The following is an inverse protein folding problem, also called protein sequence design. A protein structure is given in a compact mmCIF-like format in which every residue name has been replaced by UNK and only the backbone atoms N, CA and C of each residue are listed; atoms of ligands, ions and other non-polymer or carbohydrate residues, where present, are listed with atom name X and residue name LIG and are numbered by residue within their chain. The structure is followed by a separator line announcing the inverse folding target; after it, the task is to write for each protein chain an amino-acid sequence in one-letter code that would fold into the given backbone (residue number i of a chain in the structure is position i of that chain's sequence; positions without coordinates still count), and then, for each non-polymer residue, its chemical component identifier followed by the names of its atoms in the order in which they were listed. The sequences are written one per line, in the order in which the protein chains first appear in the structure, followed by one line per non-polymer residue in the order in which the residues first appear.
data_IF_334546553470
#
_entry.id   IF_334546553470
#
_cell.length_a   1.000
_cell.length_b   1.000
_cell.length_c   1.000
_cell.angle_alpha   90.00
_cell.angle_beta   90.00
_cell.angle_gamma   90.00
#
_symmetry.space_group_name_H-M   'P 1'
#
loop_
_entity.id
_entity.type
_entity.pdbx_description
1 polymer ?
#
# COMPACT_ATOMS: atom_id res chain seq x y z
N UNK A 1 -12.21 -0.20 -11.62
CA UNK A 1 -11.38 0.08 -12.14
C UNK A 1 -9.93 0.64 -12.10
N UNK A 2 -8.97 -0.32 -12.22
CA UNK A 2 -7.76 -0.10 -11.25
C UNK A 2 -7.32 1.52 -11.41
N UNK A 3 -6.99 2.11 -10.26
CA UNK A 3 -6.24 3.35 -10.41
C UNK A 3 -5.20 3.85 -10.46
N UNK A 4 -4.69 2.98 -10.01
CA UNK A 4 -2.79 2.97 -10.18
C UNK A 4 -2.07 1.50 -9.58
N UNK A 5 -0.72 1.37 -9.91
CA UNK A 5 0.15 0.81 -9.32
C UNK A 5 1.23 1.15 -8.36
N UNK A 6 1.54 0.14 -7.59
CA UNK A 6 2.49 0.39 -6.74
C UNK A 6 3.34 -0.53 -6.55
N UNK A 7 4.68 -0.19 -6.20
CA UNK A 7 5.55 -0.91 -5.45
C UNK A 7 6.11 -1.21 -4.10
N UNK A 8 5.73 -2.20 -4.03
CA UNK A 8 5.17 -2.19 -2.24
C UNK A 8 6.29 -3.81 -1.65
N UNK A 9 6.89 -3.90 -0.56
CA UNK A 9 7.71 -4.62 -0.38
C UNK A 9 6.96 -5.68 0.39
N UNK A 10 7.66 -7.07 -0.22
CA UNK A 10 6.53 -8.44 0.03
C UNK A 10 7.18 -8.52 1.37
N UNK A 11 5.77 -9.34 1.40
CA UNK A 11 6.09 -9.92 3.19
C UNK A 11 7.25 -10.52 3.63
N UNK A 12 8.06 -11.50 2.72
CA UNK A 12 8.79 -12.20 3.37
C UNK A 12 10.24 -11.77 3.42
N UNK A 13 10.41 -10.31 2.74
CA UNK A 13 11.68 -9.80 2.68
C UNK A 13 11.23 -8.57 4.21
N UNK A 14 10.27 -8.35 4.34
CA UNK A 14 10.55 -7.62 5.79
C UNK A 14 10.83 -8.18 6.78
N UNK A 15 10.53 -9.70 7.54
CA UNK A 15 11.08 -10.29 8.18
C UNK A 15 12.42 -10.21 8.58
N UNK A 16 13.13 -10.14 7.54
CA UNK A 16 14.65 -9.72 7.38
C UNK A 16 15.21 -8.29 8.15
N UNK A 17 14.31 -7.44 7.97
CA UNK A 17 15.03 -6.12 8.28
C UNK A 17 14.48 -5.22 9.21
N UNK A 18 12.93 -5.45 9.79
CA UNK A 18 11.96 -4.73 10.49
C UNK A 18 11.96 -5.63 11.69
N UNK A 19 12.32 -6.53 12.77
CA UNK A 19 11.93 -6.82 13.60
C UNK A 19 10.73 -6.17 14.49
N UNK A 20 9.48 -6.85 14.40
CA UNK A 20 8.27 -6.74 14.98
C UNK A 20 7.05 -5.81 14.74
N UNK A 21 7.59 -4.90 13.63
CA UNK A 21 5.99 -3.77 13.01
C UNK A 21 4.94 -4.82 12.28
N UNK A 22 5.09 -6.14 11.55
CA UNK A 22 4.30 -6.81 10.75
C UNK A 22 3.68 -8.09 11.25
N UNK A 23 3.50 -8.15 12.63
CA UNK A 23 3.28 -9.27 13.01
C UNK A 23 2.05 -9.17 13.90
N UNK A 24 0.91 -9.71 13.45
CA UNK A 24 -0.55 -10.08 14.54
C UNK A 24 -0.50 -11.41 14.99
N UNK A 25 -0.60 -11.16 16.16
CA UNK A 25 -1.34 -12.64 17.18
C UNK A 25 -1.39 -13.39 16.33
N UNK A 26 -0.97 -14.92 16.33
CA UNK A 26 -0.75 -15.80 15.93
C UNK A 26 0.31 -16.43 14.92
N UNK A 27 1.41 -15.65 14.41
CA UNK A 27 1.86 -15.61 13.58
C UNK A 27 1.67 -15.97 11.84
N UNK A 28 0.66 -15.77 11.32
CA UNK A 28 0.25 -16.34 10.31
C UNK A 28 -0.56 -15.51 9.28
N UNK A 29 -0.80 -14.20 9.84
CA UNK A 29 -1.55 -12.82 9.15
C UNK A 29 -0.33 -11.70 8.43
N UNK A 30 -0.41 -11.71 7.30
CA UNK A 30 0.84 -10.60 6.90
C UNK A 30 -0.33 -9.29 6.64
N UNK A 31 0.27 -7.79 6.51
CA UNK A 31 -0.40 -6.69 6.39
C UNK A 31 0.12 -6.49 4.69
N UNK A 32 -0.70 -6.92 3.63
CA UNK A 32 -0.29 -6.62 1.99
C UNK A 32 -1.23 -5.13 2.24
N UNK A 33 -1.57 -4.50 2.70
CA UNK A 33 -1.96 -3.16 2.21
C UNK A 33 -1.03 -1.80 1.69
N UNK A 34 -1.59 -0.76 1.64
CA UNK A 34 -0.78 0.07 0.99
C UNK A 34 0.57 0.81 1.38
N UNK A 35 0.75 0.53 2.34
CA UNK A 35 1.57 1.68 3.14
C UNK A 35 2.61 0.67 3.96
N UNK A 36 3.45 -0.21 2.77
CA UNK A 36 4.51 -1.14 2.85
C UNK A 36 5.73 -0.23 2.27
N UNK A 37 5.90 1.36 2.71
CA UNK A 37 7.24 1.83 2.44
C UNK A 37 7.27 2.37 0.82
N UNK A 38 6.42 2.49 0.41
CA UNK A 38 5.89 3.12 -0.80
C UNK A 38 7.08 3.91 -1.53
N UNK A 39 7.72 2.93 -2.46
CA UNK A 39 9.02 3.96 -2.84
C UNK A 39 10.30 4.26 -2.32
N UNK A 40 9.66 4.49 -0.84
CA UNK A 40 10.87 4.55 0.09
C UNK A 40 12.37 3.52 -0.10
N UNK A 41 12.76 2.51 -0.37
CA UNK A 41 13.43 1.35 -1.50
C UNK A 41 14.66 2.00 -2.31
N UNK A 42 13.33 3.06 -3.62
CA UNK A 42 14.11 3.97 -4.32
C UNK A 42 14.81 5.06 -3.88
N UNK A 43 13.85 5.53 -3.14
CA UNK A 43 14.13 6.79 -2.47
C UNK A 43 15.35 7.20 -1.59
N UNK A 44 15.37 5.97 -0.84
CA UNK A 44 16.82 5.76 -0.03
C UNK A 44 17.74 5.38 -0.54
N UNK A 45 17.50 4.45 -1.93
CA UNK A 45 18.43 3.84 -2.98
C UNK A 45 19.66 5.23 -3.93
N UNK A 46 18.09 6.28 -3.89
CA UNK A 46 19.01 7.40 -4.66
C UNK A 46 19.22 8.87 -3.42
N UNK A 47 18.84 8.77 -2.43
CA UNK A 47 19.64 9.48 -1.68
C UNK A 47 21.04 9.07 -0.70
N UNK A 48 21.11 7.44 -0.75
CA UNK A 48 22.60 6.67 -0.04
C UNK A 48 23.37 6.99 -1.83
N UNK A 49 22.95 8.00 -2.86
CA UNK A 49 23.61 7.92 -3.84
C UNK A 49 23.90 6.90 -5.11
N UNK A 50 23.03 6.38 -4.94
CA UNK A 50 22.28 5.09 -6.20
C UNK A 50 21.35 6.07 -7.08
N UNK A 51 22.08 5.53 -8.41
CA UNK A 51 21.19 6.42 -9.73
C UNK A 51 20.56 5.86 -10.53
N UNK A 52 19.63 6.33 -10.79
CA UNK A 52 18.55 5.34 -11.79
C UNK A 52 19.27 5.80 -13.42
N UNK A 53 18.68 5.00 -14.35
CA UNK A 53 18.99 4.67 -15.98
C UNK A 53 18.40 5.74 -16.43
N UNK A 54 18.13 6.22 -17.47
CA UNK A 54 17.92 7.16 -18.14
C UNK A 54 15.90 6.64 -17.77
N UNK A 55 15.88 5.30 -17.85
CA UNK A 55 14.22 5.04 -18.64
C UNK A 55 13.67 5.24 -17.23
N UNK A 56 14.27 4.25 -16.02
CA UNK A 56 13.79 4.07 -14.68
C UNK A 56 14.11 5.48 -13.94
N UNK A 57 14.88 6.25 -14.56
CA UNK A 57 14.58 7.81 -14.03
C UNK A 57 13.64 8.70 -14.25
N UNK A 58 13.37 8.83 -15.90
CA UNK A 58 11.81 9.28 -16.28
C UNK A 58 10.78 9.00 -15.80
N UNK A 59 10.72 7.54 -15.60
CA UNK A 59 9.63 6.73 -14.99
C UNK A 59 9.01 7.40 -13.66
N UNK A 60 10.27 7.17 -12.78
CA UNK A 60 9.76 7.59 -11.21
C UNK A 60 9.32 9.20 -11.04
N UNK A 61 10.30 10.33 -12.12
CA UNK A 61 9.69 11.42 -12.02
C UNK A 61 8.46 11.48 -12.67
N UNK A 62 7.88 11.15 -13.43
CA UNK A 62 6.57 11.29 -14.20
C UNK A 62 5.53 10.32 -13.00
N UNK A 63 5.60 9.81 -12.24
CA UNK A 63 5.49 9.02 -10.60
C UNK A 63 5.11 9.62 -9.81
N UNK A 64 6.22 10.78 -9.49
CA UNK A 64 6.27 11.60 -8.31
C UNK A 64 5.62 13.15 -8.69
N UNK A 65 5.83 13.30 -9.82
CA UNK A 65 5.05 14.35 -10.53
C UNK A 65 3.43 14.21 -10.83
N UNK A 66 3.23 13.05 -10.74
CA UNK A 66 1.56 12.68 -11.07
C UNK A 66 1.10 12.96 -9.38
N UNK A 67 2.08 12.63 -8.36
CA UNK A 67 1.49 12.05 -7.05
C UNK A 67 1.05 14.03 -6.23
N UNK A 68 1.60 14.96 -7.27
CA UNK A 68 1.21 16.41 -6.69
C UNK A 68 -0.37 16.93 -6.47
N UNK A 69 -1.39 16.17 -6.60
CA UNK A 69 -2.57 16.32 -6.81
C UNK A 69 -3.60 15.84 -5.53
N UNK A 70 -2.93 16.23 -4.36
CA UNK A 70 -3.29 16.11 -3.28
C UNK A 70 -3.44 14.64 -2.26
N UNK A 71 -3.47 13.91 -3.04
CA UNK A 71 -3.62 12.67 -2.33
C UNK A 71 -2.21 12.15 -1.63
N UNK A 72 -1.13 12.80 -2.11
CA UNK A 72 0.29 12.25 -1.78
C UNK A 72 0.34 10.88 -2.03
N UNK A 73 -0.34 10.08 -2.80
CA UNK A 73 -0.03 8.28 -3.19
C UNK A 73 0.69 9.16 -4.69
N UNK A 74 1.70 8.42 -5.06
CA UNK A 74 2.65 8.35 -6.07
C UNK A 74 2.44 7.29 -7.01
N UNK A 75 1.18 6.90 -7.71
CA UNK A 75 1.20 5.99 -8.36
C UNK A 75 1.81 5.85 -9.64
N UNK A 76 1.92 4.68 -10.46
CA UNK A 76 2.61 4.46 -11.59
C UNK A 76 0.94 4.15 -12.51
N UNK A 77 0.92 4.70 -13.88
CA UNK A 77 -0.34 4.67 -14.33
C UNK A 77 -0.63 3.39 -15.30
N UNK A 78 0.89 2.65 -15.10
CA UNK A 78 0.97 1.92 -16.17
C UNK A 78 1.70 0.79 -15.52
N UNK A 79 1.53 -0.65 -15.84
CA UNK A 79 2.22 -1.99 -15.34
C UNK A 79 3.85 -2.06 -15.89
N UNK A 80 3.52 -1.73 -17.41
CA UNK A 80 5.30 -1.22 -17.41
C UNK A 80 5.94 -0.03 -16.65
N UNK A 81 5.33 0.52 -16.46
CA UNK A 81 6.19 1.66 -15.67
C UNK A 81 6.26 1.62 -14.20
N UNK A 82 5.75 0.76 -13.51
CA UNK A 82 5.83 0.18 -12.25
C UNK A 82 6.84 -0.98 -12.64
N UNK A 83 6.80 -2.08 -13.67
CA UNK A 83 7.84 -2.92 -13.54
C UNK A 83 9.49 -2.46 -14.17
N UNK A 84 9.13 -1.45 -14.84
CA UNK A 84 10.88 -0.78 -15.06
C UNK A 84 11.28 -0.23 -13.81
N UNK A 85 10.54 0.18 -13.24
CA UNK A 85 11.50 0.66 -11.29
C UNK A 85 11.55 -0.41 -10.80
N UNK A 86 10.57 -1.43 -10.70
CA UNK A 86 11.21 -2.53 -9.97
C UNK A 86 12.08 -3.07 -10.45
N UNK A 87 12.35 -3.45 -11.99
CA UNK A 87 13.42 -4.04 -12.38
C UNK A 87 14.89 -3.79 -12.43
N UNK A 88 14.83 -2.21 -12.20
CA UNK A 88 16.18 -1.20 -11.92
C UNK A 88 16.64 -1.77 -10.95
N UNK A 89 16.62 -2.74 -10.17
CA UNK A 89 17.85 -3.00 -9.10
C UNK A 89 17.58 -4.21 -8.59
N UNK A 90 18.13 -5.27 -8.87
CA UNK A 90 17.80 -6.64 -8.32
C UNK A 90 17.61 -7.23 -7.18
N UNK A 91 18.32 -6.20 -6.36
CA UNK A 91 18.61 -6.21 -5.03
C UNK A 91 17.11 -5.62 -4.40
N UNK A 92 16.63 -4.57 -4.97
CA UNK A 92 15.02 -4.14 -4.64
C UNK A 92 13.85 -4.69 -5.14
N UNK A 93 14.47 -5.22 -6.70
CA UNK A 93 13.52 -6.31 -7.18
C UNK A 93 13.07 -7.50 -6.36
N UNK A 94 13.91 -8.33 -5.89
CA UNK A 94 13.94 -9.31 -5.07
C UNK A 94 12.72 -9.32 -3.63
N UNK A 95 12.95 -8.23 -3.19
CA UNK A 95 12.40 -7.74 -1.97
C UNK A 95 10.69 -6.97 -2.08
N UNK A 96 10.89 -6.17 -3.61
CA UNK A 96 9.45 -5.93 -3.72
C UNK A 96 8.45 -6.56 -4.49
N UNK A 97 7.10 -6.31 -4.89
CA UNK A 97 5.64 -6.73 -5.57
C UNK A 97 5.46 -5.42 -5.56
N UNK A 98 4.60 -5.78 -7.41
CA UNK A 98 3.83 -4.67 -7.92
C UNK A 98 2.31 -5.10 -7.00
N UNK A 99 1.84 -4.25 -6.57
CA UNK A 99 0.21 -4.49 -6.61
C UNK A 99 -0.78 -3.52 -7.34
N UNK A 100 -1.43 -3.41 -7.73
CA UNK A 100 -3.01 -2.80 -8.62
C UNK A 100 -3.68 -2.16 -7.54
N UNK A 101 -4.23 -0.99 -7.45
CA UNK A 101 -4.97 -0.70 -6.47
C UNK A 101 -5.97 0.10 -7.26
N UNK A 102 -7.53 -0.22 -6.63
CA UNK A 102 -8.51 0.75 -7.07
C UNK A 102 -9.19 1.31 -5.62
N UNK A 103 -9.36 2.68 -6.03
CA UNK A 103 -10.27 3.38 -5.78
C UNK A 103 -11.46 4.33 -5.97
N UNK A 104 -12.37 4.48 -5.84
CA UNK A 104 -13.85 5.61 -6.37
C UNK A 104 -12.70 7.39 -6.04
N UNK A 105 -12.56 7.65 -4.98
CA UNK A 105 -12.09 8.83 -4.66
C UNK A 105 -10.79 9.26 -5.69
N UNK A 106 -9.43 8.34 -6.01
CA UNK A 106 -8.21 8.31 -6.53
C UNK A 106 -8.60 8.59 -8.06
N UNK A 107 -9.94 7.74 -8.45
CA UNK A 107 -10.04 7.65 -10.29
C UNK A 107 -10.76 9.05 -10.57
N UNK A 108 -11.49 9.78 -9.36
CA UNK A 108 -11.71 11.18 -9.50
C UNK A 108 -10.62 12.12 -10.54
N UNK A 109 -9.60 11.97 -9.23
CA UNK A 109 -8.07 12.83 -9.22
C UNK A 109 -6.81 12.30 -10.16
N UNK A 110 -6.94 10.87 -10.32
CA UNK A 110 -5.80 10.09 -11.14
C UNK A 110 -6.14 10.48 -12.33
N UNK A 111 -5.23 10.36 -13.33
CA UNK A 111 -5.12 10.12 -14.74
C UNK A 111 -5.90 8.45 -15.24
N UNK A 112 -6.63 8.59 -15.76
CA UNK A 112 -7.60 7.03 -16.40
C UNK A 112 -6.22 6.10 -16.75
N UNK A 113 -5.93 4.78 -16.38
CA UNK A 113 -5.42 3.77 -17.35
C UNK A 113 -6.25 3.24 -18.05
N UNK A 114 -5.51 2.89 -19.61
CA UNK A 114 -6.40 2.50 -20.32
C UNK A 114 -6.13 1.27 -20.55
N UNK A 115 -5.04 0.50 -20.05
CA UNK A 115 -4.52 -1.34 -19.91
C UNK A 115 -4.69 -1.70 -19.14
N UNK A 116 -5.63 -2.69 -18.63
CA UNK A 116 -5.43 -3.25 -17.43
C UNK A 116 -4.92 -4.99 -17.43
N UNK A 117 -4.45 -5.72 -17.28
CA UNK A 117 -3.92 -7.21 -17.09
C UNK A 117 -4.66 -7.55 -15.93
N UNK A 118 -5.18 -8.84 -15.76
CA UNK A 118 -5.72 -9.63 -14.88
C UNK A 118 -5.65 -9.09 -13.40
N UNK A 119 -6.61 -8.78 -12.73
CA UNK A 119 -5.64 -8.61 -11.51
C UNK A 119 -6.59 -9.63 -10.45
N UNK A 120 -6.14 -10.37 -9.65
CA UNK A 120 -5.60 -11.29 -8.79
C UNK A 120 -6.36 -10.49 -7.30
N UNK A 121 -7.73 -9.54 -6.78
CA UNK A 121 -7.93 -8.78 -5.87
C UNK A 121 -7.90 -9.53 -4.17
N UNK A 122 -6.74 -9.11 -3.79
CA UNK A 122 -6.40 -9.96 -2.23
C UNK A 122 -7.81 -8.93 -1.09
N UNK A 123 -7.61 -8.08 -1.68
CA UNK A 123 -8.88 -7.48 -0.23
C UNK A 123 -9.23 -5.88 -0.27
N UNK A 124 -9.69 -5.38 0.78
CA UNK A 124 -9.81 -3.52 0.86
C UNK A 124 -8.25 -3.60 2.12
N UNK A 125 -8.37 -2.28 1.62
CA UNK A 125 -7.52 -1.35 3.12
C UNK A 125 -8.15 0.10 2.72
N UNK A 126 -7.86 0.66 4.08
CA UNK A 126 -8.14 1.68 5.02
C UNK A 126 -6.94 2.82 4.57
N UNK A 127 -7.39 4.14 4.28
CA UNK A 127 -5.87 5.18 3.98
C UNK A 127 -6.62 6.16 4.34
N UNK A 128 -5.91 6.46 4.87
CA UNK A 128 -5.86 8.27 5.26
C UNK A 128 -4.77 8.84 4.28
N UNK A 129 -5.60 9.48 3.23
CA UNK A 129 -4.86 10.02 1.51
C UNK A 129 -3.94 11.28 2.24
N UNK A 130 -2.55 11.20 1.88
CA UNK A 130 -1.48 12.12 2.99
C UNK A 130 -0.84 11.62 4.09
N UNK A 131 -1.30 10.69 4.46
CA UNK A 131 -1.23 9.47 5.36
C UNK A 131 -0.95 8.11 5.23
N UNK A 132 -1.15 7.39 6.29
CA UNK A 132 -0.75 6.03 6.05
C UNK A 132 -2.23 5.20 6.09
N UNK A 133 -2.20 3.67 6.13
CA UNK A 133 -3.13 2.52 6.27
C UNK A 133 -3.58 2.50 7.54
N UNK A 134 -4.70 2.58 8.36
CA UNK A 134 -5.20 2.88 9.32
C UNK A 134 -5.56 1.40 9.87
N UNK A 135 -5.16 -0.09 9.21
CA UNK A 135 -5.02 -1.07 9.30
C UNK A 135 -3.54 -1.40 10.24
N UNK A 136 -2.79 -0.83 9.23
CA UNK A 136 -1.06 -0.66 9.71
C UNK A 136 -1.04 -0.11 10.83
N UNK A 137 -1.48 1.24 11.24
CA UNK A 137 -1.37 2.38 12.59
C UNK A 137 -1.86 1.44 13.86
N UNK A 138 -3.12 1.10 13.34
CA UNK A 138 -4.16 1.10 14.56
C UNK A 138 -3.42 -0.82 14.89
N UNK A 139 -3.34 -1.90 13.93
CA UNK A 139 -3.35 -3.07 14.58
C UNK A 139 -1.64 -3.30 14.86
N UNK A 140 -1.26 -3.07 13.45
CA UNK A 140 0.25 -3.86 13.44
C UNK A 140 1.21 -2.90 14.43
N UNK A 141 1.08 -1.79 14.38
CA UNK A 141 1.71 -0.48 14.74
C UNK A 141 2.22 -0.77 16.58
N UNK A 142 0.61 -0.69 17.00
CA UNK A 142 0.16 -0.30 18.24
C UNK A 142 -0.02 -1.66 18.96
N UNK A 143 -0.31 -2.72 18.40
CA UNK A 143 -0.48 -4.16 18.58
C UNK A 143 -1.76 -4.74 19.27
N UNK A 144 -2.66 -3.62 18.67
CA UNK A 144 -3.99 -4.00 19.53
C UNK A 144 -5.32 -4.88 19.09
N UNK A 145 -5.12 -5.83 20.07
CA UNK A 145 -5.72 -7.35 20.13
C UNK A 145 -7.06 -6.84 19.89
N UNK A 146 -7.25 -6.13 20.48
CA UNK A 146 -9.29 -5.64 20.78
C UNK A 146 -9.41 -5.77 19.55
N UNK A 147 -8.58 -4.75 18.28
CA UNK A 147 -9.08 -4.49 16.96
C UNK A 147 -9.29 -5.89 16.12
N UNK A 148 -8.48 -6.71 16.43
CA UNK A 148 -7.82 -7.68 15.82
C UNK A 148 -8.99 -8.93 16.11
N UNK A 149 -9.91 -8.42 17.12
CA UNK A 149 -10.62 -9.73 17.95
C UNK A 149 -12.40 -9.18 16.91
N UNK A 150 -12.14 -7.86 16.66
CA UNK A 150 -13.67 -7.89 16.55
C UNK A 150 -13.45 -7.81 14.53
N UNK A 151 -12.10 -7.52 14.39
CA UNK A 151 -11.68 -7.30 12.75
C UNK A 151 -11.35 -8.23 11.53
N UNK A 152 -12.36 -9.06 11.33
CA UNK A 152 -11.95 -10.25 10.37
C UNK A 152 -11.30 -9.81 9.25
N UNK A 153 -9.82 -9.50 9.15
CA UNK A 153 -8.94 -9.55 8.39
C UNK A 153 -8.74 -10.54 7.69
N UNK A 154 -8.16 -10.61 6.46
CA UNK A 154 -8.20 -12.25 5.73
C UNK A 154 -6.50 -12.33 5.66
N UNK A 155 -6.23 -13.82 5.04
CA UNK A 155 -4.80 -14.05 4.58
C UNK A 155 -3.58 -13.06 4.10
N UNK A 156 -4.30 -12.25 4.14
CA UNK A 156 -3.55 -10.98 3.20
C UNK A 156 -3.26 -9.80 3.96
N UNK A 157 -4.17 -9.62 5.60
CA UNK A 157 -3.85 -8.75 6.60
C UNK A 157 -5.06 -7.71 6.27
N UNK A 158 -5.77 -7.85 5.32
CA UNK A 158 -6.64 -7.14 4.30
C UNK A 158 -8.59 -7.27 4.86
N UNK A 159 -9.44 -6.23 4.59
CA UNK A 159 -10.62 -6.56 4.77
C UNK A 159 -11.13 -7.49 3.48
N UNK A 160 -12.20 -8.69 3.93
CA UNK A 160 -12.43 -9.28 2.70
C UNK A 160 -13.42 -8.87 2.08
N UNK A 161 -14.50 -7.72 2.67
CA UNK A 161 -15.13 -6.87 2.11
C UNK A 161 -15.37 -5.49 2.89
N UNK A 162 -15.69 -4.53 2.25
CA UNK A 162 -16.08 -2.77 2.29
C UNK A 162 -16.94 -3.33 4.09
N UNK A 163 -17.79 -3.50 3.51
CA UNK A 163 -18.80 -3.08 4.84
C UNK A 163 -18.18 -3.70 6.44
N UNK A 164 -16.95 -4.91 6.17
CA UNK A 164 -16.56 -4.77 7.54
C UNK A 164 -15.56 -3.60 7.99
N UNK A 165 -15.45 -2.48 7.19
CA UNK A 165 -14.68 -1.38 7.44
C UNK A 165 -15.12 -0.71 8.37
N UNK A 166 -16.37 -0.02 8.74
CA UNK A 166 -17.33 0.16 9.52
C UNK A 166 -17.03 0.26 10.81
N UNK A 167 -17.32 -1.00 11.46
CA UNK A 167 -17.15 -1.51 12.63
C UNK A 167 -15.28 -1.56 12.89
N UNK A 168 -14.45 -1.59 12.21
CA UNK A 168 -13.16 -1.41 12.71
C UNK A 168 -13.20 -0.10 12.58
N UNK A 169 -14.08 1.19 11.94
CA UNK A 169 -13.80 2.62 13.07
C UNK A 169 -14.11 3.26 13.68
N UNK A 170 -15.40 2.30 13.72
CA UNK A 170 -16.10 2.74 15.08
C UNK A 170 -15.13 2.06 16.44
N UNK A 171 -14.36 1.29 16.70
CA UNK A 171 -13.30 0.54 17.14
C UNK A 171 -12.22 2.11 17.12
N UNK A 172 -11.99 1.98 16.22
CA UNK A 172 -10.29 2.86 16.19
C UNK A 172 -10.64 4.08 16.41
N UNK A 173 -11.95 4.88 16.55
CA UNK A 173 -12.46 5.97 17.15
C UNK A 173 -12.66 5.74 18.81
N UNK A 174 -13.13 5.10 19.45
CA UNK A 174 -13.14 4.58 20.53
C UNK A 174 -11.86 4.22 20.90
N UNK A 175 -10.74 3.58 20.05
CA UNK A 175 -9.45 3.94 20.89
C UNK A 175 -8.36 4.95 20.57
N UNK A 176 -8.77 5.42 20.25
CA UNK A 176 -8.28 6.61 19.91
C UNK A 176 -8.86 7.96 20.41
N UNK A 177 -10.17 8.18 20.64
CA UNK A 177 -11.03 8.79 22.30
C UNK A 177 -9.98 8.73 23.71
N UNK A 178 -9.31 7.23 23.71
CA UNK A 178 -8.73 6.89 25.37
C UNK A 178 -7.38 6.66 24.58
N UNK A 179 -7.12 7.67 23.74
CA UNK A 179 -5.62 8.18 23.47
C UNK A 179 -4.54 6.76 22.74
N UNK A 180 -5.22 5.55 22.33
CA UNK A 180 -4.41 4.28 22.77
C UNK A 180 -3.84 4.39 21.30
N UNK A 181 -4.25 4.82 19.90
CA UNK A 181 -4.04 5.21 18.88
C UNK A 181 -4.62 6.37 18.14
N UNK A 182 -3.12 6.96 17.49
CA UNK A 182 -3.67 8.34 16.68
C UNK A 182 -4.85 8.74 16.23
N UNK A 183 -5.44 9.79 16.57
CA UNK A 183 -6.58 10.29 15.81
C UNK A 183 -6.76 10.28 14.56
N UNK A 184 -8.02 10.15 14.06
CA UNK A 184 -7.55 10.63 12.38
C UNK A 184 -8.37 11.72 12.10
N UNK A 185 -7.14 12.60 11.44
CA UNK A 185 -7.50 13.82 11.17
C UNK A 185 -8.28 14.18 10.07
N UNK A 186 -9.16 15.17 10.85
CA UNK A 186 -10.54 15.56 10.03
C UNK A 186 -10.20 16.05 8.48
N UNK A 187 -8.97 17.12 8.45
CA UNK A 187 -8.51 17.60 7.08
C UNK A 187 -7.96 16.31 6.08
N UNK A 188 -7.81 15.31 6.45
CA UNK A 188 -7.42 14.28 5.45
C UNK A 188 -8.47 13.46 4.99
N UNK A 189 -8.65 12.97 3.94
CA UNK A 189 -9.69 11.92 3.10
C UNK A 189 -9.13 10.92 3.44
N UNK A 190 -10.54 10.06 4.22
CA UNK A 190 -10.46 8.76 4.40
C UNK A 190 -10.93 7.78 3.30
N UNK A 191 -10.41 7.33 2.65
CA UNK A 191 -10.48 6.43 1.16
C UNK A 191 -10.06 4.76 2.09
N UNK A 192 -11.26 4.14 0.68
CA UNK A 192 -11.31 2.42 1.14
C UNK A 192 -10.35 2.32 -0.55
N UNK A 193 -9.32 1.41 -0.42
CA UNK A 193 -8.83 1.05 -1.98
C UNK A 193 -8.94 -0.43 -2.08
N UNK A 194 -9.17 -1.23 -2.94
CA UNK A 194 -9.26 -2.35 -2.72
C UNK A 194 -7.43 -2.43 -3.46
N UNK A 195 -7.15 -3.91 -3.16
CA UNK A 195 -5.59 -3.91 -3.67
C UNK A 195 -5.98 -5.10 -4.15
N UNK A 196 -4.86 -5.39 -5.33
CA UNK A 196 -4.72 -6.69 -5.80
C UNK A 196 -3.31 -6.67 -6.36
N UNK A 197 -3.06 -8.35 -6.84
CA UNK A 197 -1.73 -8.66 -7.65
C UNK A 197 -2.09 -8.39 -9.05
N UNK A 198 -1.46 -7.99 -10.45
CA UNK A 198 -1.62 -8.20 -11.42
C UNK A 198 -1.22 -9.77 -11.64
N UNK A 199 -1.73 -9.85 -12.43
CA UNK A 199 -0.87 -11.19 -13.24
C UNK A 199 -0.53 -11.23 -14.72
N UNK A 200 0.96 -11.68 -13.92
CA UNK A 200 2.01 -11.32 -14.84
C UNK A 200 2.30 -12.20 -15.94
N UNK A 201 2.03 -12.46 -16.97
CA UNK A 201 2.39 -14.20 -17.10
C UNK A 201 4.26 -14.21 -17.37
N UNK A 202 4.39 -15.56 -16.36
CA UNK A 202 5.50 -15.38 -16.05
C UNK A 202 6.36 -16.22 -17.52
N UNK A 203 5.78 -16.19 -18.66
CA UNK A 203 6.37 -16.69 -20.31
C UNK A 203 6.21 -15.42 -21.11
N UNK A 204 7.17 -14.41 -20.85
CA UNK A 204 7.50 -13.96 -22.97
C UNK A 204 9.04 -13.82 -22.12
#
# INVERSE_FOLDING_TARGET
MITGYLIVRKVDAVEVHENNFLKPYNNTIYYHGIDRLMWGDIDNYLFKGGTLDNNALNEYKSIVDSGNDGSFLNLANTLNSAEVLLNHNNAVALNNEIIAIESSFLNVIKPKIQETPPIYWMGYDLVLLGGWSLIRHGIFENNMLSLLNNTKLNRYGLFDNPDSISGFLDEYNLLSDNNKVDKIIDSLILDTIKVGKPIIDANL
#
